data_IF_012874747989
#
_entry.id   IF_012874747989
#
_cell.length_a   1.000
_cell.length_b   1.000
_cell.length_c   1.000
_cell.angle_alpha   90.00
_cell.angle_beta   90.00
_cell.angle_gamma   90.00
#
_symmetry.space_group_name_H-M   'P 1'
#
loop_
_entity.id
_entity.type
_entity.pdbx_description
1 polymer ?
#
# COMPACT_ATOMS: atom_id res chain seq x y z
N UNK A 1 19.35 6.12 10.21
CA UNK A 1 20.23 6.80 9.96
C UNK A 1 21.52 5.98 8.85
N UNK A 2 21.67 4.72 9.60
CA UNK A 2 22.73 3.75 8.72
C UNK A 2 22.42 3.64 7.39
N UNK A 3 20.76 3.50 6.96
CA UNK A 3 21.00 3.33 5.54
C UNK A 3 20.33 4.14 4.65
N UNK A 4 20.39 5.40 5.92
CA UNK A 4 20.16 7.26 5.03
C UNK A 4 21.59 7.26 4.59
N UNK A 5 22.96 7.11 5.28
CA UNK A 5 23.93 7.78 5.13
C UNK A 5 25.14 7.01 5.78
N UNK A 6 24.80 5.96 5.95
CA UNK A 6 25.92 5.18 7.20
C UNK A 6 26.97 6.02 7.77
N UNK A 7 26.23 6.69 8.67
CA UNK A 7 26.38 8.19 9.43
C UNK A 7 27.46 8.84 9.31
N UNK A 8 27.58 9.48 7.43
CA UNK A 8 28.23 10.49 7.08
C UNK A 8 27.32 11.57 7.29
N UNK A 9 27.61 12.56 8.39
CA UNK A 9 26.77 13.76 8.76
C UNK A 9 26.99 14.99 7.82
N UNK A 10 27.98 14.56 6.53
CA UNK A 10 28.53 15.23 5.70
C UNK A 10 27.62 14.55 3.96
N UNK A 11 26.82 13.53 4.20
CA UNK A 11 26.09 13.01 2.64
C UNK A 11 25.64 13.71 1.97
N UNK A 12 25.75 13.64 0.91
CA UNK A 12 25.02 14.00 -0.77
C UNK A 12 24.57 13.12 -1.01
N UNK A 13 23.59 12.74 -1.33
CA UNK A 13 22.70 11.75 -2.44
C UNK A 13 23.50 12.67 -3.97
N UNK A 14 22.91 11.78 -5.09
CA UNK A 14 22.89 12.30 -6.53
C UNK A 14 21.36 12.90 -6.76
N UNK A 15 20.97 12.69 -5.81
CA UNK A 15 19.10 13.49 -6.12
C UNK A 15 19.38 14.63 -5.30
N UNK A 16 20.44 15.36 -4.29
CA UNK A 16 20.43 16.65 -3.67
C UNK A 16 20.11 16.19 -2.34
N UNK A 17 19.76 14.54 -1.97
CA UNK A 17 19.46 14.79 -0.31
C UNK A 17 20.64 14.58 0.50
N UNK A 18 20.52 15.72 1.76
CA UNK A 18 21.89 16.54 2.68
C UNK A 18 21.38 15.65 3.85
N UNK A 19 22.65 15.73 4.11
CA UNK A 19 22.97 15.36 5.95
C UNK A 19 22.46 13.94 6.60
N UNK A 20 23.06 13.37 8.01
CA UNK A 20 22.88 12.28 8.16
C UNK A 20 21.71 11.06 7.35
N UNK A 21 20.25 12.12 8.20
CA UNK A 21 18.84 11.51 7.65
C UNK A 21 18.64 11.70 6.60
N UNK A 22 19.27 12.80 4.89
CA UNK A 22 19.77 12.59 4.01
C UNK A 22 17.93 13.19 3.76
N UNK A 23 17.77 14.45 3.93
CA UNK A 23 16.98 15.68 4.01
C UNK A 23 17.02 15.79 2.55
N UNK A 24 15.31 16.01 1.71
CA UNK A 24 15.30 16.73 0.58
C UNK A 24 15.96 18.31 0.89
N UNK A 25 16.25 18.82 -0.28
CA UNK A 25 16.67 21.01 -0.04
C UNK A 25 15.19 21.51 0.60
N UNK A 26 14.37 21.07 -0.72
CA UNK A 26 13.18 21.70 -0.52
C UNK A 26 11.69 21.43 0.98
N UNK A 27 12.12 20.40 1.27
CA UNK A 27 11.77 19.40 2.75
C UNK A 27 12.33 20.12 3.86
N UNK A 28 14.13 20.37 3.91
CA UNK A 28 14.98 21.27 4.59
C UNK A 28 14.26 22.51 5.14
N UNK A 29 14.36 23.41 3.76
CA UNK A 29 13.69 25.05 3.86
C UNK A 29 12.17 24.79 4.88
N UNK A 30 11.44 24.19 4.08
CA UNK A 30 10.58 23.88 5.47
C UNK A 30 9.93 23.82 6.75
N UNK A 31 11.06 22.60 7.23
CA UNK A 31 11.29 22.14 8.35
C UNK A 31 12.47 22.90 8.62
N UNK A 32 12.82 23.61 8.58
CA UNK A 32 13.72 24.63 9.89
C UNK A 32 12.96 25.88 9.36
N UNK A 33 12.45 26.21 8.90
CA UNK A 33 11.08 27.54 9.56
C UNK A 33 10.57 27.13 10.29
N UNK A 34 9.77 26.16 10.14
CA UNK A 34 8.77 25.49 11.07
C UNK A 34 9.48 25.08 12.57
N UNK A 35 10.63 24.65 12.75
CA UNK A 35 11.38 24.03 13.84
C UNK A 35 12.38 25.37 14.37
N UNK A 36 12.38 26.38 13.87
CA UNK A 36 13.60 27.33 14.12
C UNK A 36 14.49 26.56 14.60
N UNK A 37 15.26 25.79 12.94
CA UNK A 37 16.21 25.22 12.90
C UNK A 37 17.28 25.87 12.46
N UNK A 38 19.23 25.87 12.55
CA UNK A 38 19.89 26.72 11.72
C UNK A 38 19.80 26.44 10.09
N UNK A 39 20.49 27.36 9.33
CA UNK A 39 20.71 27.32 8.21
C UNK A 39 21.65 26.24 7.60
N UNK A 40 22.48 25.26 8.28
CA UNK A 40 23.31 24.09 7.65
C UNK A 40 22.56 23.40 7.88
N UNK A 41 22.28 22.70 6.86
CA UNK A 41 21.97 21.08 6.72
C UNK A 41 22.55 19.88 7.29
N UNK A 42 23.36 20.05 6.90
CA UNK A 42 24.93 19.32 7.66
C UNK A 42 25.40 19.30 9.10
N UNK A 43 24.69 20.15 9.84
CA UNK A 43 24.49 20.42 11.36
C UNK A 43 23.95 18.80 11.96
N UNK A 44 24.68 17.77 12.84
CA UNK A 44 24.38 17.02 12.94
C UNK A 44 22.68 17.02 13.73
N UNK A 45 22.88 18.09 14.98
CA UNK A 45 21.59 18.35 15.74
C UNK A 45 20.44 18.60 14.73
N UNK A 46 20.49 19.56 14.04
CA UNK A 46 19.48 20.26 13.49
C UNK A 46 18.84 18.64 12.38
N UNK A 47 20.32 18.49 11.31
CA UNK A 47 19.25 17.31 10.50
C UNK A 47 18.56 16.30 11.67
N UNK A 48 19.17 15.90 12.47
CA UNK A 48 18.47 14.57 13.84
C UNK A 48 17.09 15.31 13.88
N UNK A 49 16.97 16.00 14.19
CA UNK A 49 15.79 17.24 14.21
C UNK A 49 14.56 17.40 13.50
N UNK A 50 15.20 17.82 11.75
CA UNK A 50 14.37 17.91 10.93
C UNK A 50 14.11 16.50 10.82
N UNK A 51 14.62 15.34 10.50
CA UNK A 51 14.31 14.56 10.08
C UNK A 51 13.66 13.55 11.13
N UNK A 52 13.73 13.86 12.34
CA UNK A 52 12.63 13.16 13.52
C UNK A 52 12.01 13.99 13.26
N UNK A 53 11.52 15.08 12.84
CA UNK A 53 10.30 16.15 12.62
C UNK A 53 9.31 15.73 11.31
N UNK A 54 10.23 15.04 10.07
CA UNK A 54 9.75 14.68 8.73
C UNK A 54 9.09 13.11 9.07
N UNK A 55 9.61 12.26 10.03
CA UNK A 55 9.48 10.96 10.42
C UNK A 55 7.79 11.00 10.93
N UNK A 56 7.73 11.81 12.12
CA UNK A 56 6.08 12.32 12.85
C UNK A 56 5.80 12.66 11.62
N UNK A 57 5.60 13.57 11.03
CA UNK A 57 4.67 14.23 9.90
C UNK A 57 4.12 13.13 8.70
N UNK A 58 5.15 12.50 8.99
CA UNK A 58 5.03 11.08 7.41
C UNK A 58 4.10 10.00 8.13
N UNK A 59 4.49 9.92 9.75
CA UNK A 59 3.22 8.64 10.62
C UNK A 59 2.31 9.51 10.96
N UNK A 60 2.00 10.67 11.58
CA UNK A 60 0.35 10.92 11.40
C UNK A 60 -0.62 11.11 10.24
N UNK A 61 0.42 11.46 8.89
CA UNK A 61 -0.30 11.07 7.50
C UNK A 61 -0.60 10.09 7.30
N UNK A 62 0.39 8.76 7.49
CA UNK A 62 0.28 7.46 6.71
C UNK A 62 -0.28 5.82 7.90
N UNK A 63 -0.05 6.40 9.32
CA UNK A 63 -0.69 5.41 10.19
C UNK A 63 0.06 4.21 10.23
N UNK A 64 1.19 4.27 9.52
CA UNK A 64 2.34 2.73 9.52
C UNK A 64 3.33 2.83 9.48
N UNK A 65 4.19 2.15 9.77
CA UNK A 65 5.48 2.66 10.09
C UNK A 65 5.89 1.89 8.28
N UNK A 66 5.73 0.91 7.52
CA UNK A 66 5.55 1.15 6.27
C UNK A 66 5.61 1.87 5.41
N UNK A 67 4.31 2.39 5.62
CA UNK A 67 3.84 3.83 4.24
C UNK A 67 4.41 4.99 5.28
N UNK A 68 5.08 5.13 6.00
CA UNK A 68 5.82 6.53 6.31
C UNK A 68 6.91 6.11 5.81
N UNK A 69 7.81 5.01 6.26
CA UNK A 69 9.07 4.70 5.30
C UNK A 69 9.24 4.99 3.49
N UNK A 70 8.03 4.91 3.12
CA UNK A 70 7.68 4.53 2.02
C UNK A 70 7.62 6.12 2.01
N UNK A 71 7.07 6.43 2.36
CA UNK A 71 6.27 8.38 1.80
C UNK A 71 7.94 9.26 2.28
N UNK A 72 8.83 8.80 3.06
CA UNK A 72 9.47 9.26 3.50
C UNK A 72 10.67 9.02 2.25
N UNK A 73 10.73 8.10 1.45
CA UNK A 73 11.75 7.96 0.66
C UNK A 73 11.13 8.57 -0.56
N UNK A 74 10.32 7.94 -1.20
CA UNK A 74 9.71 8.37 -2.38
C UNK A 74 9.51 9.70 -2.73
N UNK A 75 8.86 10.30 -1.28
CA UNK A 75 8.46 11.48 -0.95
C UNK A 75 6.73 11.49 -1.02
N UNK A 76 5.86 12.21 -0.19
CA UNK A 76 4.65 12.12 0.31
C UNK A 76 3.67 11.48 -1.12
N UNK A 77 3.84 13.10 -2.10
CA UNK A 77 2.86 13.17 -3.26
C UNK A 77 3.27 12.18 -3.87
N UNK A 78 4.59 11.20 -4.11
CA UNK A 78 4.40 10.03 -4.44
C UNK A 78 4.11 9.16 -4.60
N UNK A 79 3.70 8.66 -2.97
CA UNK A 79 3.29 7.53 -2.38
C UNK A 79 1.47 8.37 -2.74
N UNK A 80 1.20 9.14 -2.15
CA UNK A 80 0.15 9.64 -2.28
C UNK A 80 -0.60 9.11 -3.55
N UNK A 81 -0.12 9.39 -4.76
CA UNK A 81 -0.23 8.66 -6.56
C UNK A 81 0.06 7.00 -6.45
N UNK A 82 0.92 6.65 -5.89
CA UNK A 82 0.46 5.36 -5.60
C UNK A 82 -0.97 4.82 -5.05
N UNK A 83 -1.11 5.45 -3.77
CA UNK A 83 -2.45 4.62 -3.22
C UNK A 83 -3.76 4.90 -3.88
N UNK A 84 -3.72 6.20 -4.87
CA UNK A 84 -4.65 6.42 -5.45
C UNK A 84 -5.07 6.66 -6.74
N UNK A 85 -3.93 6.09 -7.47
CA UNK A 85 -3.85 6.05 -8.64
C UNK A 85 -2.88 4.53 -9.18
N UNK A 86 -2.74 3.96 -8.52
CA UNK A 86 -1.91 2.39 -8.47
C UNK A 86 -0.71 3.15 -9.37
N UNK A 87 0.46 3.78 -9.27
CA UNK A 87 1.19 4.12 -9.96
C UNK A 87 2.32 3.16 -9.32
N UNK A 88 3.32 2.57 -10.05
CA UNK A 88 4.53 2.24 -9.55
C UNK A 88 5.01 3.10 -7.99
N UNK A 89 5.74 2.35 -6.99
CA UNK A 89 6.73 3.14 -6.38
C UNK A 89 8.52 2.75 -7.10
N UNK A 90 9.12 3.93 -6.72
CA UNK A 90 10.46 3.87 -7.88
C UNK A 90 10.71 2.42 -6.98
N UNK A 91 11.81 1.86 -8.11
CA UNK A 91 12.61 0.83 -7.94
C UNK A 91 13.49 0.91 -6.78
N UNK A 92 14.04 2.25 -6.63
CA UNK A 92 14.88 2.56 -5.39
C UNK A 92 14.45 2.59 -4.19
N UNK A 93 13.07 2.77 -3.83
CA UNK A 93 12.13 2.94 -2.98
C UNK A 93 11.40 1.56 -2.47
N UNK A 94 11.34 0.51 -3.09
CA UNK A 94 11.21 -0.67 -2.93
C UNK A 94 12.27 -1.00 -2.30
N UNK A 95 13.64 -1.18 -3.27
CA UNK A 95 15.14 -1.30 -2.47
C UNK A 95 15.11 -1.03 -1.27
N UNK A 96 15.21 0.19 -0.94
CA UNK A 96 15.04 1.19 0.51
C UNK A 96 14.35 0.36 1.44
N UNK A 97 13.24 -0.06 1.39
CA UNK A 97 12.35 -0.60 2.29
C UNK A 97 12.62 -2.02 2.41
N UNK A 98 13.23 -2.78 1.72
CA UNK A 98 14.05 -4.26 2.01
C UNK A 98 15.05 -4.25 2.58
N UNK A 99 15.76 -3.04 2.09
CA UNK A 99 17.05 -3.12 3.40
C UNK A 99 16.66 -2.54 5.05
N UNK A 100 15.58 -1.82 4.86
CA UNK A 100 15.22 -1.32 6.47
C UNK A 100 14.87 -2.55 6.89
N UNK A 101 13.73 -3.49 6.58
CA UNK A 101 13.53 -4.44 6.81
C UNK A 101 14.61 -5.85 7.31
N UNK A 102 15.75 -5.56 6.64
CA UNK A 102 16.76 -6.47 6.61
C UNK A 102 17.50 -6.19 7.68
N UNK A 103 17.55 -4.59 8.57
CA UNK A 103 18.13 -3.90 9.17
C UNK A 103 17.68 -4.11 10.78
N UNK A 104 15.97 -3.64 10.53
CA UNK A 104 15.03 -4.05 11.35
C UNK A 104 15.08 -4.95 12.32
N UNK A 105 15.15 -6.21 11.82
CA UNK A 105 15.39 -7.24 12.25
C UNK A 105 13.71 -7.38 12.48
N UNK A 106 12.90 -8.50 12.10
CA UNK A 106 11.19 -8.95 12.42
C UNK A 106 10.94 -8.83 14.26
N UNK A 107 11.38 -8.06 14.73
CA UNK A 107 11.38 -7.49 16.05
C UNK A 107 9.33 -6.23 16.10
N UNK A 108 9.76 -5.44 14.89
CA UNK A 108 8.78 -4.38 14.65
C UNK A 108 8.21 -5.06 13.52
N UNK A 109 8.50 -6.19 12.70
CA UNK A 109 7.17 -6.76 11.59
C UNK A 109 6.12 -7.22 12.18
N UNK A 110 5.94 -7.65 13.32
CA UNK A 110 5.01 -8.81 13.39
C UNK A 110 3.71 -7.64 14.14
N UNK A 111 3.78 -6.72 14.49
CA UNK A 111 2.56 -5.45 14.72
C UNK A 111 2.33 -5.18 12.79
N UNK A 112 2.71 -4.97 12.13
CA UNK A 112 2.97 -4.64 10.74
C UNK A 112 2.53 -5.65 9.65
N UNK A 113 2.45 -6.95 10.10
CA UNK A 113 2.07 -7.94 9.61
C UNK A 113 0.15 -8.25 10.16
N UNK A 114 -0.76 -7.24 9.75
CA UNK A 114 -2.02 -7.74 8.82
C UNK A 114 -2.94 -6.35 9.35
N UNK A 115 -2.77 -5.39 7.84
CA UNK A 115 -4.20 -5.64 7.32
C UNK A 115 -3.71 -5.10 5.69
N UNK A 116 -3.75 -5.73 4.75
CA UNK A 116 -3.97 -5.46 3.36
C UNK A 116 -5.06 -4.11 3.41
N UNK A 117 -5.24 -3.37 2.73
CA UNK A 117 -6.52 -2.50 2.35
C UNK A 117 -8.01 -3.39 2.67
N UNK A 118 -8.29 -3.39 3.39
CA UNK A 118 -10.08 -3.92 3.48
C UNK A 118 -10.58 -3.91 2.25
N UNK A 119 -10.37 -4.89 1.43
CA UNK A 119 -11.64 -5.26 0.35
C UNK A 119 -12.88 -4.38 0.33
N UNK A 120 -13.25 -3.10 0.66
CA UNK A 120 -14.59 -2.84 0.51
C UNK A 120 -15.95 -3.59 0.02
N UNK A 121 -15.64 -4.10 -1.01
CA UNK A 121 -16.13 -5.24 -1.82
C UNK A 121 -16.50 -6.82 -0.88
N UNK A 122 -15.47 -7.27 -0.39
CA UNK A 122 -15.33 -8.40 0.24
C UNK A 122 -16.96 -9.11 0.85
N UNK A 123 -17.60 -8.23 1.72
CA UNK A 123 -18.80 -8.62 1.88
C UNK A 123 -19.83 -8.92 1.00
N UNK A 124 -19.58 -8.93 -0.30
CA UNK A 124 -20.28 -9.24 -1.52
C UNK A 124 -19.93 -10.79 -1.82
N UNK A 125 -18.77 -11.08 -1.72
CA UNK A 125 -18.27 -12.35 -2.34
C UNK A 125 -18.15 -13.04 -1.03
N UNK A 126 -18.50 -12.67 0.46
CA UNK A 126 -17.80 -13.68 1.33
C UNK A 126 -19.46 -14.10 1.61
N UNK A 127 -19.76 -15.54 1.79
CA UNK A 127 -21.06 -15.97 2.10
C UNK A 127 -21.49 -15.71 3.44
N UNK A 128 -23.24 -15.18 3.75
CA UNK A 128 -23.54 -15.20 4.82
C UNK A 128 -23.46 -15.66 5.81
N UNK A 129 -23.39 -16.89 5.75
CA UNK A 129 -23.28 -17.59 6.76
C UNK A 129 -22.16 -18.53 7.23
N UNK A 130 -21.38 -18.72 8.21
CA UNK A 130 -20.46 -19.40 9.17
C UNK A 130 -21.34 -21.13 9.15
N UNK A 131 -20.94 -21.99 8.33
CA UNK A 131 -21.10 -23.42 8.75
C UNK A 131 -19.74 -24.17 9.52
N UNK A 132 -20.66 -23.93 11.32
CA UNK A 132 -20.14 -24.52 12.05
C UNK A 132 -20.20 -26.30 11.91
N UNK A 133 -19.00 -26.53 11.38
CA UNK A 133 -19.18 -28.06 11.38
C UNK A 133 -19.27 -28.94 12.66
N UNK A 134 -20.37 -29.30 13.22
CA UNK A 134 -20.74 -29.78 14.19
C UNK A 134 -20.35 -31.19 14.70
N UNK A 135 -18.75 -31.78 15.48
CA UNK A 135 -18.78 -32.50 16.13
C UNK A 135 -19.50 -33.37 16.64
N UNK A 136 -19.39 -34.83 15.65
CA UNK A 136 -20.35 -36.13 16.41
C UNK A 136 -18.99 -36.82 16.63
N UNK A 137 -19.46 -37.32 18.00
CA UNK A 137 -18.29 -38.82 18.24
C UNK A 137 -19.18 -40.02 17.93
N UNK A 138 -17.95 -40.79 17.97
CA UNK A 138 -18.51 -41.89 18.50
C UNK A 138 -18.34 -42.91 16.73
N UNK A 139 -17.16 -43.69 16.55
CA UNK A 139 -16.72 -45.69 16.52
C UNK A 139 -17.76 -46.00 15.80
N UNK A 140 -16.45 -46.71 14.46
CA UNK A 140 -16.78 -48.24 14.23
C UNK A 140 -16.86 -48.76 13.37
N UNK A 141 -15.81 -49.47 12.54
CA UNK A 141 -16.29 -50.33 11.40
C UNK A 141 -16.78 -50.96 9.64
N UNK A 142 -16.40 -51.00 9.53
CA UNK A 142 -15.83 -52.36 8.58
C UNK A 142 -15.17 -52.20 6.89
N UNK A 143 -14.35 -52.44 6.52
CA UNK A 143 -13.64 -52.89 5.43
C UNK A 143 -14.82 -53.70 4.39
N UNK A 144 -14.69 -52.96 2.84
CA UNK A 144 -14.89 -54.07 2.14
C UNK A 144 -13.98 -53.57 0.63
N UNK A 145 -13.14 -54.45 -0.02
CA UNK A 145 -12.79 -54.30 -1.38
C UNK A 145 -13.79 -54.02 -2.21
N UNK A 146 -12.94 -53.68 -3.32
CA UNK A 146 -13.40 -54.16 -5.28
C UNK A 146 -13.12 -53.20 -5.85
N UNK A 147 -12.36 -53.35 -7.18
CA UNK A 147 -12.11 -52.63 -8.03
C UNK A 147 -11.98 -51.07 -8.77
N UNK A 148 -11.19 -50.50 -9.10
CA UNK A 148 -10.38 -50.10 -10.22
C UNK A 148 -10.27 -50.75 -11.29
N UNK A 149 -10.37 -50.53 -12.73
CA UNK A 149 -10.06 -49.34 -12.75
C UNK A 149 -10.00 -49.31 -14.77
N UNK A 150 -10.16 -47.41 -14.77
CA UNK A 150 -9.48 -47.05 -16.03
C UNK A 150 -10.09 -46.69 -17.33
N UNK A 151 -9.44 -45.08 -17.38
CA UNK A 151 -9.24 -44.38 -18.40
C UNK A 151 -10.43 -44.07 -19.42
N UNK A 152 -10.61 -42.92 -20.24
CA UNK A 152 -9.77 -42.33 -20.97
C UNK A 152 -10.45 -40.87 -21.02
N UNK A 153 -9.68 -39.52 -21.03
CA UNK A 153 -9.88 -38.04 -21.95
C UNK A 153 -8.30 -38.49 -22.85
N UNK A 154 -8.19 -38.04 -24.11
CA UNK A 154 -9.09 -35.95 -24.07
C UNK A 154 -8.84 -36.40 -25.71
N UNK A 155 -9.64 -34.98 -26.44
CA UNK A 155 -8.89 -34.08 -27.33
C UNK A 155 -9.96 -34.34 -28.67
N UNK A 156 -10.33 -33.16 -29.37
CA UNK A 156 -10.49 -32.86 -30.63
C UNK A 156 -10.79 -31.40 -30.83
N UNK A 157 -9.92 -30.11 -30.94
CA UNK A 157 -10.41 -28.79 -31.63
C UNK A 157 -9.27 -28.87 -32.25
N UNK A 158 -9.24 -27.98 -33.62
CA UNK A 158 -9.84 -26.63 -34.00
C UNK A 158 -10.32 -26.79 -35.26
N UNK A 159 -10.91 -25.86 -36.00
CA UNK A 159 -10.77 -25.01 -37.36
C UNK A 159 -11.28 -23.76 -37.12
N UNK A 160 -10.76 -22.84 -37.78
CA UNK A 160 -10.71 -21.01 -37.71
C UNK A 160 -11.75 -20.72 -38.66
N UNK A 161 -12.03 -19.38 -38.39
CA UNK A 161 -12.06 -18.16 -39.18
C UNK A 161 -13.20 -17.91 -39.79
N UNK A 162 -13.95 -17.09 -39.40
CA UNK A 162 -14.23 -15.30 -39.54
C UNK A 162 -15.57 -15.30 -40.34
N UNK A 163 -16.00 -13.84 -40.06
CA UNK A 163 -16.83 -12.96 -41.14
C UNK A 163 -17.07 -11.83 -39.69
N UNK A 164 -16.21 -10.74 -39.97
CA UNK A 164 -17.27 -9.17 -40.09
C UNK A 164 -18.41 -8.43 -39.61
N UNK A 165 -17.85 -7.60 -38.02
CA UNK A 165 -18.58 -6.29 -38.36
C UNK A 165 -20.35 -6.02 -38.56
N UNK A 166 -20.48 -5.74 -37.49
CA UNK A 166 -21.02 -4.43 -37.14
C UNK A 166 -21.47 -3.72 -35.47
N UNK A 167 -20.91 -2.33 -35.31
CA UNK A 167 -22.11 -1.48 -34.48
C UNK A 167 -23.15 -0.80 -35.22
N UNK A 168 -24.34 -0.69 -33.94
CA UNK A 168 -24.13 0.65 -33.60
C UNK A 168 -24.86 0.44 -31.95
N UNK A 169 -24.55 1.44 -31.14
CA UNK A 169 -25.23 2.49 -29.98
C UNK A 169 -26.62 1.99 -29.14
N UNK A 170 -26.59 2.32 -27.84
CA UNK A 170 -27.24 3.14 -27.30
C UNK A 170 -28.11 2.93 -26.09
N UNK A 171 -27.30 3.80 -25.22
CA UNK A 171 -27.78 4.05 -23.72
C UNK A 171 -27.86 3.78 -22.52
N UNK A 172 -26.69 4.14 -21.56
CA UNK A 172 -26.68 4.06 -20.12
C UNK A 172 -28.26 5.54 -19.73
N UNK A 173 -28.80 5.32 -18.83
CA UNK A 173 -28.84 6.39 -17.77
C UNK A 173 -27.99 6.14 -16.52
N UNK A 174 -27.09 7.00 -16.15
CA UNK A 174 -26.77 7.24 -14.84
C UNK A 174 -27.70 7.01 -13.56
N UNK A 175 -27.63 6.25 -12.32
CA UNK A 175 -28.37 7.00 -11.21
C UNK A 175 -27.17 7.49 -10.52
N UNK A 176 -27.80 9.03 -10.37
CA UNK A 176 -27.53 10.14 -10.19
C UNK A 176 -27.72 10.27 -8.47
N UNK A 177 -27.12 9.90 -7.62
CA UNK A 177 -27.11 9.63 -6.40
C UNK A 177 -26.89 10.94 -5.60
N UNK A 178 -27.52 11.99 -6.21
CA UNK A 178 -27.54 13.39 -5.38
C UNK A 178 -29.07 13.85 -5.12
N UNK A 179 -29.37 14.31 -3.62
CA UNK A 179 -30.32 14.71 -3.23
C UNK A 179 -30.60 16.19 -3.80
N UNK A 180 -31.36 16.94 -4.03
CA UNK A 180 -31.02 18.51 -4.03
C UNK A 180 -31.94 18.70 -2.80
N UNK A 181 -30.86 19.56 -2.35
CA UNK A 181 -31.84 20.31 -1.32
C UNK A 181 -32.43 21.46 -1.30
N UNK A 182 -33.77 21.57 -0.88
CA UNK A 182 -34.36 22.78 -1.25
C UNK A 182 -34.12 23.80 -0.24
N UNK A 183 -33.98 25.09 -0.85
CA UNK A 183 -34.02 26.72 -0.50
C UNK A 183 -35.26 26.85 0.48
N UNK A 184 -34.98 26.85 2.23
CA UNK A 184 -36.40 27.55 3.12
C UNK A 184 -34.56 28.31 3.68
N UNK A 185 -35.10 29.41 4.00
CA UNK A 185 -35.88 30.93 4.19
C UNK A 185 -35.65 32.07 4.99
N UNK A 186 -35.53 32.76 4.89
CA UNK A 186 -35.40 34.22 5.71
C UNK A 186 -36.60 34.54 6.72
N UNK A 187 -35.77 34.80 7.92
CA UNK A 187 -36.80 35.63 8.70
C UNK A 187 -36.25 36.85 9.24
N UNK A 188 -36.76 38.29 8.80
CA UNK A 188 -36.40 39.66 9.30
C UNK A 188 -35.08 40.06 9.86
#
# INVERSE_FOLDING_TARGET
MRVESGGNARAISRAGAMGLMQIMPATWTDLRARHGLGADPFDVRDNIMAGAAYLRQMHDRYGNATAMLAAYNAGPGRYDDYLSRGRPLPPETVGYLARLTAVAGTAGAAEVAVSAPRDPSAWRRAGLFVRTASVAPEAGSVQSDGEEPASELPADEPTSDDVRSAVPSVKEPGDTLFVPRARAGRPQ
#
